data_IF_376477021514
#
_entry.id   IF_376477021514
#
_cell.length_a   1.000
_cell.length_b   1.000
_cell.length_c   1.000
_cell.angle_alpha   90.00
_cell.angle_beta   90.00
_cell.angle_gamma   90.00
#
_symmetry.space_group_name_H-M   'P 1'
#
loop_
_entity.id
_entity.type
_entity.pdbx_description
1 polymer ?
#
# COMPACT_ATOMS: atom_id res chain seq x y z
N UNK A 1 -41.07 -26.31 -33.64
CA UNK A 1 -40.83 -27.39 -32.51
C UNK A 1 -42.04 -27.36 -31.44
N UNK A 2 -41.92 -27.95 -30.54
CA UNK A 2 -42.72 -28.23 -29.49
C UNK A 2 -41.80 -27.99 -28.19
N UNK A 3 -42.38 -28.14 -27.10
CA UNK A 3 -41.37 -27.20 -26.06
C UNK A 3 -40.51 -28.61 -25.73
N UNK A 4 -40.79 -29.80 -25.77
CA UNK A 4 -39.84 -31.11 -25.35
C UNK A 4 -38.78 -31.20 -26.51
N UNK A 5 -38.67 -31.02 -27.41
CA UNK A 5 -37.58 -30.58 -28.28
C UNK A 5 -37.42 -29.26 -28.00
N UNK A 6 -37.41 -28.41 -27.91
CA UNK A 6 -36.63 -27.05 -27.76
C UNK A 6 -35.93 -27.45 -26.18
N UNK A 7 -36.46 -28.09 -25.13
CA UNK A 7 -35.99 -28.55 -23.98
C UNK A 7 -34.97 -28.94 -24.27
N UNK A 8 -34.55 -30.46 -25.31
CA UNK A 8 -33.92 -31.55 -25.41
C UNK A 8 -32.78 -30.72 -26.36
N UNK A 9 -32.96 -29.41 -27.61
CA UNK A 9 -31.78 -28.63 -28.14
C UNK A 9 -31.17 -27.72 -26.95
N UNK A 10 -31.88 -27.07 -25.93
CA UNK A 10 -31.46 -26.14 -25.37
C UNK A 10 -30.81 -26.65 -24.35
N UNK A 11 -31.05 -28.26 -23.44
CA UNK A 11 -30.80 -28.28 -22.27
C UNK A 11 -31.10 -27.89 -20.88
N UNK A 12 -32.70 -26.95 -21.09
CA UNK A 12 -33.29 -26.27 -20.51
C UNK A 12 -34.74 -26.98 -19.96
N UNK A 13 -35.31 -27.17 -18.71
CA UNK A 13 -36.21 -27.89 -17.93
C UNK A 13 -37.12 -27.02 -18.86
N UNK A 14 -38.62 -27.56 -19.01
CA UNK A 14 -40.00 -27.04 -19.57
C UNK A 14 -39.82 -25.76 -18.68
N UNK A 15 -40.21 -26.19 -17.57
CA UNK A 15 -40.64 -24.98 -16.64
C UNK A 15 -39.25 -23.95 -16.70
N UNK A 16 -38.39 -24.03 -16.69
CA UNK A 16 -37.25 -22.78 -17.27
C UNK A 16 -37.62 -22.03 -18.78
N UNK A 17 -38.18 -22.77 -19.60
CA UNK A 17 -38.77 -22.31 -20.66
C UNK A 17 -39.92 -21.64 -20.70
N UNK A 18 -40.72 -22.07 -19.94
CA UNK A 18 -41.75 -21.10 -19.64
C UNK A 18 -41.87 -20.03 -18.59
N UNK A 19 -40.39 -20.17 -17.82
CA UNK A 19 -40.20 -19.26 -17.20
C UNK A 19 -39.74 -18.23 -17.93
N UNK A 20 -38.98 -18.36 -18.91
CA UNK A 20 -38.41 -16.82 -19.62
C UNK A 20 -39.25 -16.61 -20.69
N UNK A 21 -40.69 -17.22 -21.13
CA UNK A 21 -41.51 -16.61 -21.66
C UNK A 21 -42.55 -16.19 -20.98
N UNK A 22 -42.78 -16.41 -19.59
CA UNK A 22 -43.55 -15.58 -18.83
C UNK A 22 -42.63 -13.93 -18.70
N UNK A 23 -41.57 -14.17 -18.47
CA UNK A 23 -40.75 -12.92 -18.55
C UNK A 23 -40.97 -12.14 -19.95
N UNK A 24 -41.15 -12.42 -21.19
CA UNK A 24 -41.36 -12.06 -22.75
C UNK A 24 -39.83 -11.68 -22.63
N UNK A 25 -38.94 -12.75 -22.55
CA UNK A 25 -37.82 -12.96 -23.17
C UNK A 25 -37.36 -14.13 -24.59
N UNK A 26 -38.79 -14.49 -24.30
CA UNK A 26 -38.92 -15.40 -25.84
C UNK A 26 -40.37 -15.55 -26.13
N UNK A 27 -41.32 -15.33 -27.08
CA UNK A 27 -42.53 -15.21 -27.61
C UNK A 27 -43.25 -16.00 -28.58
N UNK A 28 -42.98 -17.10 -28.31
CA UNK A 28 -43.61 -18.23 -29.47
C UNK A 28 -44.94 -18.07 -29.84
N UNK A 29 -45.64 -18.68 -30.86
CA UNK A 29 -46.60 -18.40 -31.63
C UNK A 29 -47.34 -19.50 -31.34
N UNK A 30 -48.97 -19.17 -30.97
CA UNK A 30 -49.97 -19.95 -30.97
C UNK A 30 -50.73 -20.63 -31.87
N UNK A 31 -50.18 -21.96 -32.31
CA UNK A 31 -50.93 -22.42 -33.76
C UNK A 31 -52.73 -22.57 -33.39
N UNK A 32 -53.19 -21.83 -34.45
CA UNK A 32 -54.38 -21.47 -34.60
C UNK A 32 -55.24 -22.90 -34.85
N UNK A 33 -54.49 -23.68 -35.37
CA UNK A 33 -55.28 -25.08 -35.46
C UNK A 33 -55.42 -26.13 -34.45
N UNK A 34 -54.44 -26.12 -33.62
CA UNK A 34 -54.29 -27.22 -32.10
C UNK A 34 -53.92 -26.96 -30.98
N UNK A 35 -53.92 -24.83 -30.81
CA UNK A 35 -53.83 -24.69 -29.64
C UNK A 35 -52.47 -24.49 -28.91
N UNK A 36 -51.24 -25.29 -29.59
CA UNK A 36 -50.24 -25.79 -28.99
C UNK A 36 -49.21 -24.32 -29.31
N UNK A 37 -48.09 -24.39 -28.83
CA UNK A 37 -47.40 -23.29 -28.89
C UNK A 37 -46.30 -23.61 -29.22
N UNK A 38 -45.88 -22.69 -30.86
CA UNK A 38 -44.55 -23.77 -31.65
C UNK A 38 -43.63 -22.56 -31.37
N UNK A 39 -42.71 -23.07 -31.38
CA UNK A 39 -40.84 -22.47 -31.22
C UNK A 39 -40.38 -22.48 -32.49
N UNK A 40 -39.78 -21.38 -33.04
CA UNK A 40 -39.01 -21.06 -34.13
C UNK A 40 -37.51 -21.88 -33.39
N UNK A 41 -36.69 -21.80 -34.38
CA UNK A 41 -34.88 -22.23 -34.32
C UNK A 41 -34.51 -20.90 -33.84
N UNK A 42 -35.02 -19.62 -33.51
CA UNK A 42 -34.82 -18.45 -33.18
C UNK A 42 -34.97 -18.07 -31.51
N UNK A 43 -36.05 -19.18 -31.21
CA UNK A 43 -36.31 -19.08 -29.98
C UNK A 43 -35.47 -19.73 -29.12
N UNK A 44 -35.17 -20.92 -29.66
CA UNK A 44 -34.07 -22.02 -29.36
C UNK A 44 -32.15 -21.07 -28.97
N UNK A 45 -31.71 -20.07 -30.11
CA UNK A 45 -30.60 -19.25 -30.13
C UNK A 45 -30.54 -18.27 -28.97
N UNK A 46 -31.91 -17.86 -28.82
CA UNK A 46 -32.46 -16.92 -27.42
C UNK A 46 -32.18 -17.43 -26.21
N UNK A 47 -32.73 -18.71 -26.42
CA UNK A 47 -32.74 -19.71 -25.09
C UNK A 47 -31.23 -20.04 -24.42
N UNK A 48 -30.66 -20.72 -25.75
CA UNK A 48 -29.36 -20.98 -25.51
C UNK A 48 -28.45 -19.48 -25.01
N UNK A 49 -28.31 -19.02 -25.68
CA UNK A 49 -27.99 -17.35 -25.08
C UNK A 49 -27.97 -16.80 -24.15
N UNK A 50 -29.57 -16.83 -23.28
CA UNK A 50 -29.73 -16.56 -21.91
C UNK A 50 -28.83 -17.67 -20.81
N UNK A 51 -29.30 -19.12 -21.42
CA UNK A 51 -28.66 -19.93 -20.27
C UNK A 51 -27.34 -19.47 -20.70
N UNK A 52 -26.50 -19.44 -21.52
CA UNK A 52 -24.75 -18.98 -21.47
C UNK A 52 -24.47 -17.65 -20.40
N UNK A 53 -25.80 -16.60 -20.77
CA UNK A 53 -24.92 -15.26 -20.26
C UNK A 53 -25.68 -15.87 -18.70
N UNK A 54 -26.00 -16.28 -18.10
CA UNK A 54 -26.82 -17.00 -16.57
C UNK A 54 -25.77 -18.16 -16.29
N UNK A 55 -25.52 -18.85 -17.06
CA UNK A 55 -23.84 -19.11 -16.66
C UNK A 55 -22.93 -18.41 -16.11
N UNK A 56 -22.86 -17.24 -16.84
CA UNK A 56 -21.66 -16.27 -16.83
C UNK A 56 -22.38 -15.37 -15.08
N UNK A 57 -23.03 -15.73 -14.24
CA UNK A 57 -23.84 -14.74 -13.56
C UNK A 57 -24.58 -13.95 -13.88
N UNK A 58 -25.07 -13.46 -15.20
CA UNK A 58 -25.61 -12.11 -15.48
C UNK A 58 -27.05 -12.00 -15.05
N UNK A 59 -27.16 -10.75 -14.54
CA UNK A 59 -28.80 -10.71 -14.27
C UNK A 59 -29.61 -11.16 -15.40
N UNK A 60 -31.10 -11.31 -15.14
CA UNK A 60 -31.49 -11.31 -16.10
C UNK A 60 -32.44 -10.34 -16.62
N UNK A 61 -32.58 -9.38 -16.12
CA UNK A 61 -32.94 -7.75 -16.24
C UNK A 61 -31.75 -7.50 -17.46
N UNK A 62 -30.32 -7.67 -17.18
CA UNK A 62 -29.67 -6.92 -17.71
C UNK A 62 -29.60 -8.27 -19.36
N UNK A 63 -29.78 -9.45 -19.42
CA UNK A 63 -30.23 -10.30 -20.03
C UNK A 63 -31.17 -10.29 -21.16
N UNK A 64 -32.23 -9.14 -20.36
CA UNK A 64 -33.58 -9.20 -21.32
C UNK A 64 -33.38 -7.80 -22.30
N UNK A 65 -32.75 -6.89 -21.62
CA UNK A 65 -31.91 -5.37 -22.36
C UNK A 65 -31.24 -5.72 -23.40
N UNK A 66 -30.18 -6.65 -23.16
CA UNK A 66 -29.08 -7.47 -24.58
C UNK A 66 -30.42 -7.34 -25.53
N UNK A 67 -30.98 -8.53 -25.39
CA UNK A 67 -32.14 -9.27 -26.52
C UNK A 67 -33.28 -8.23 -27.15
N UNK A 68 -33.44 -6.90 -26.23
CA UNK A 68 -34.78 -5.99 -26.71
C UNK A 68 -33.27 -4.78 -27.55
N UNK A 69 -32.11 -5.20 -27.25
CA UNK A 69 -31.11 -4.09 -28.11
C UNK A 69 -31.26 -2.87 -27.60
N UNK A 70 -31.20 -3.04 -26.52
CA UNK A 70 -31.41 -1.49 -25.34
C UNK A 70 -29.83 -1.26 -24.64
N UNK A 71 -29.18 -2.60 -24.65
CA UNK A 71 -28.17 -2.55 -23.97
C UNK A 71 -27.22 -3.00 -24.86
N UNK A 72 -25.67 -2.34 -25.06
CA UNK A 72 -24.73 -2.99 -26.11
C UNK A 72 -24.18 -4.34 -24.94
N UNK A 73 -24.20 -5.38 -25.60
CA UNK A 73 -23.44 -6.66 -25.18
C UNK A 73 -21.70 -6.44 -24.06
N UNK A 74 -21.12 -5.86 -24.91
CA UNK A 74 -19.74 -5.49 -24.55
C UNK A 74 -20.13 -4.61 -22.94
N UNK A 75 -21.18 -3.70 -23.08
CA UNK A 75 -20.85 -2.88 -22.17
C UNK A 75 -21.60 -3.41 -20.52
N UNK A 76 -22.58 -4.44 -21.03
CA UNK A 76 -22.94 -5.68 -19.86
C UNK A 76 -21.87 -6.66 -19.28
N UNK A 77 -20.96 -7.29 -20.28
CA UNK A 77 -19.85 -7.79 -20.09
C UNK A 77 -18.81 -6.82 -19.28
N UNK A 78 -18.58 -5.87 -19.94
CA UNK A 78 -17.26 -5.11 -18.90
C UNK A 78 -18.30 -4.77 -18.00
N UNK A 79 -19.47 -4.06 -17.58
CA UNK A 79 -19.54 -3.79 -16.07
C UNK A 79 -19.74 -5.26 -15.17
N UNK A 80 -20.10 -6.66 -15.87
CA UNK A 80 -19.94 -8.03 -15.26
C UNK A 80 -18.71 -7.91 -14.72
N UNK A 81 -17.38 -7.95 -15.56
CA UNK A 81 -16.62 -8.02 -15.24
C UNK A 81 -15.90 -7.58 -14.23
N UNK A 82 -16.04 -5.83 -14.15
CA UNK A 82 -15.48 -4.88 -12.89
C UNK A 82 -16.23 -5.58 -11.33
N UNK A 83 -17.72 -6.19 -11.78
CA UNK A 83 -18.29 -6.43 -10.28
C UNK A 83 -17.56 -8.21 -9.87
N UNK A 84 -16.73 -8.52 -11.11
CA UNK A 84 -16.40 -9.96 -10.80
C UNK A 84 -14.55 -9.84 -10.13
N UNK A 85 -14.22 -8.33 -10.66
CA UNK A 85 -13.05 -8.27 -10.30
C UNK A 85 -12.95 -7.59 -9.03
N UNK A 86 -13.66 -7.26 -8.72
CA UNK A 86 -14.60 -6.48 -6.79
C UNK A 86 -14.43 -7.13 -6.05
N UNK A 87 -15.51 -8.70 -6.93
CA UNK A 87 -15.49 -9.37 -5.68
C UNK A 87 -14.43 -10.33 -5.33
N UNK A 88 -13.47 -11.13 -6.56
CA UNK A 88 -12.09 -11.28 -6.55
C UNK A 88 -11.31 -10.64 -5.40
N UNK A 89 -10.99 -9.05 -5.12
CA UNK A 89 -10.63 -8.54 -4.24
C UNK A 89 -10.81 -8.07 -2.70
N UNK A 90 -11.91 -8.63 -2.92
CA UNK A 90 -13.10 -8.50 -1.39
C UNK A 90 -12.69 -10.32 -0.60
N UNK A 91 -12.66 -11.17 -1.80
CA UNK A 91 -12.07 -12.65 -1.33
C UNK A 91 -10.89 -12.48 -0.82
N UNK A 92 -9.80 -12.13 -1.87
CA UNK A 92 -8.38 -12.18 -1.73
C UNK A 92 -8.34 -11.24 -0.30
N UNK A 93 -8.93 -9.84 0.18
CA UNK A 93 -8.61 -9.21 1.41
C UNK A 93 -9.11 -10.01 2.70
N UNK A 94 -10.09 -10.73 2.60
CA UNK A 94 -11.02 -11.21 3.33
C UNK A 94 -10.00 -12.96 3.89
N UNK A 95 -8.67 -13.31 2.21
CA UNK A 95 -8.01 -14.85 2.77
C UNK A 95 -7.28 -13.89 3.49
N UNK A 96 -6.49 -13.15 2.94
CA UNK A 96 -5.10 -12.16 3.90
C UNK A 96 -5.32 -12.16 5.10
N UNK A 97 -6.74 -11.35 5.49
CA UNK A 97 -7.29 -11.23 6.85
C UNK A 97 -7.12 -12.15 7.56
N UNK A 98 -7.61 -13.28 7.59
CA UNK A 98 -8.04 -14.51 7.95
C UNK A 98 -6.44 -15.16 8.05
N UNK A 99 -5.79 -15.64 7.13
CA UNK A 99 -4.56 -15.94 7.43
C UNK A 99 -3.29 -15.50 8.35
N UNK A 100 -4.13 -13.91 8.22
CA UNK A 100 -3.33 -13.45 9.90
C UNK A 100 -3.93 -13.38 10.91
N UNK A 101 -5.06 -13.60 11.44
CA UNK A 101 -5.82 -13.91 12.37
C UNK A 101 -5.57 -15.22 12.68
N UNK A 102 -5.32 -16.18 12.30
CA UNK A 102 -4.73 -17.41 12.44
C UNK A 102 -3.79 -17.96 13.62
N UNK A 103 -2.36 -16.53 13.07
CA UNK A 103 -1.23 -16.77 13.83
C UNK A 103 -1.17 -15.93 15.14
N UNK A 104 -2.75 -15.62 15.36
CA UNK A 104 -2.31 -14.51 16.68
C UNK A 104 -3.80 -15.18 17.53
N UNK A 105 -3.05 -15.46 19.02
CA UNK A 105 -4.16 -15.34 19.81
C UNK A 105 -5.05 -14.38 20.41
N UNK A 106 -6.55 -14.30 20.49
CA UNK A 106 -7.22 -13.32 21.46
C UNK A 106 -7.63 -14.15 22.61
N UNK A 107 -7.41 -13.16 23.82
CA UNK A 107 -7.70 -13.18 24.71
C UNK A 107 -9.15 -13.70 25.12
N UNK A 108 -9.99 -12.64 24.11
CA UNK A 108 -11.56 -12.55 24.26
C UNK A 108 -11.87 -12.18 22.76
N UNK A 109 -13.61 -12.40 22.45
CA UNK A 109 -14.19 -11.84 20.73
C UNK A 109 -14.09 -10.16 20.82
N UNK A 110 -14.31 -9.66 21.93
CA UNK A 110 -13.89 -8.41 21.64
C UNK A 110 -12.62 -7.72 21.20
N UNK A 111 -11.50 -8.20 21.58
CA UNK A 111 -10.66 -8.06 21.12
C UNK A 111 -10.32 -8.61 19.31
N UNK A 112 -10.82 -9.70 19.33
CA UNK A 112 -10.43 -10.49 18.38
C UNK A 112 -11.49 -9.84 17.38
N UNK A 113 -12.89 -8.80 17.52
CA UNK A 113 -13.54 -8.39 16.82
C UNK A 113 -13.39 -6.87 16.10
N UNK A 114 -12.33 -6.27 17.14
CA UNK A 114 -11.86 -5.21 16.90
C UNK A 114 -10.68 -5.35 16.23
N UNK A 115 -9.32 -6.41 16.42
CA UNK A 115 -8.68 -6.75 15.29
C UNK A 115 -8.92 -6.88 13.98
N UNK A 116 -10.54 -7.80 13.83
CA UNK A 116 -10.98 -8.37 12.74
C UNK A 116 -11.42 -6.50 11.80
N UNK A 117 -12.32 -5.53 12.49
CA UNK A 117 -12.68 -4.92 12.19
C UNK A 117 -11.91 -4.11 11.63
N UNK A 118 -10.73 -3.94 11.95
CA UNK A 118 -9.22 -2.56 11.76
C UNK A 118 -9.04 -2.95 10.76
N UNK A 119 -8.33 -4.53 10.17
CA UNK A 119 -7.54 -5.19 9.47
C UNK A 119 -8.00 -4.75 7.86
N UNK A 120 -10.21 -5.17 8.17
CA UNK A 120 -10.40 -5.22 7.01
C UNK A 120 -10.74 -4.03 6.85
N UNK A 121 -11.27 -3.22 7.34
CA UNK A 121 -11.63 -1.35 7.27
C UNK A 121 -9.80 -0.93 6.72
N UNK A 122 -8.94 -1.01 6.99
CA UNK A 122 -7.51 -0.51 6.50
C UNK A 122 -7.49 -0.72 4.76
N UNK A 123 -7.74 -2.16 4.49
CA UNK A 123 -7.95 -2.50 3.08
C UNK A 123 -8.83 -1.83 2.05
N UNK A 124 -9.72 -1.67 2.76
CA UNK A 124 -11.06 -1.17 1.92
C UNK A 124 -11.02 0.12 1.27
N UNK A 125 -9.95 0.98 2.07
CA UNK A 125 -9.69 2.49 2.00
C UNK A 125 -9.27 3.22 0.93
N UNK A 126 -9.48 4.00 0.18
CA UNK A 126 -8.63 4.56 -0.89
C UNK A 126 -7.01 4.59 -0.30
N UNK A 127 -6.44 5.33 -1.55
CA UNK A 127 -4.85 5.50 -1.45
C UNK A 127 -4.74 6.87 -0.62
N UNK A 128 -5.24 7.55 -0.49
CA UNK A 128 -5.67 8.82 -0.01
C UNK A 128 -5.46 8.85 1.51
N UNK A 129 -6.75 8.11 1.82
CA UNK A 129 -7.60 7.35 3.27
C UNK A 129 -6.47 6.32 3.86
N UNK A 130 -5.46 5.70 3.08
CA UNK A 130 -4.55 5.43 3.27
C UNK A 130 -3.09 5.71 4.07
N UNK A 131 -2.73 6.80 3.23
CA UNK A 131 -2.05 7.60 3.42
C UNK A 131 -1.93 8.48 4.82
N UNK A 132 -3.57 8.91 4.76
CA UNK A 132 -3.95 9.52 6.14
C UNK A 132 -4.11 8.75 7.41
N UNK A 133 -4.07 7.78 7.49
CA UNK A 133 -4.52 6.46 8.73
C UNK A 133 -3.10 6.26 9.08
N UNK A 134 -1.95 6.29 7.98
CA UNK A 134 -0.74 5.80 8.49
C UNK A 134 0.05 7.18 9.13
N UNK A 135 -0.60 8.27 8.55
CA UNK A 135 0.09 9.49 8.87
C UNK A 135 -0.49 9.83 10.61
N UNK A 136 -1.56 9.23 10.85
CA UNK A 136 -2.52 9.72 12.14
C UNK A 136 -1.59 8.59 13.16
N UNK A 137 -1.39 7.08 13.10
CA UNK A 137 -0.81 6.20 13.34
C UNK A 137 0.26 6.54 13.98
N UNK A 138 1.23 7.32 13.09
CA UNK A 138 2.33 7.78 13.27
C UNK A 138 2.38 8.75 14.45
N UNK A 139 1.76 9.60 14.05
CA UNK A 139 1.55 10.68 15.10
C UNK A 139 0.78 10.37 16.09
N UNK A 140 -0.22 9.56 16.91
CA UNK A 140 -0.60 9.04 17.44
C UNK A 140 0.70 8.19 18.72
N UNK A 141 1.49 7.60 18.10
CA UNK A 141 2.42 6.79 18.67
C UNK A 141 3.94 7.54 19.08
N UNK A 142 3.74 8.32 17.85
CA UNK A 142 5.66 9.27 18.23
C UNK A 142 5.01 10.23 18.85
N UNK A 143 5.60 11.16 20.08
CA UNK A 143 4.95 12.12 20.42
C UNK A 143 5.71 13.62 19.54
N UNK A 144 4.91 14.71 19.81
CA UNK A 144 5.94 16.01 19.80
C UNK A 144 6.55 16.27 17.99
N UNK A 145 7.83 16.75 18.41
CA UNK A 145 8.45 17.56 17.24
C UNK A 145 9.17 15.58 16.70
N UNK A 146 9.77 14.66 17.70
CA UNK A 146 9.90 13.79 16.98
C UNK A 146 9.16 12.71 15.93
N UNK A 147 7.78 12.51 16.43
CA UNK A 147 6.79 12.20 15.53
C UNK A 147 6.40 13.10 14.47
N UNK A 148 6.18 14.44 14.32
CA UNK A 148 6.62 15.10 12.95
C UNK A 148 7.56 14.70 12.18
N UNK A 149 8.82 14.63 12.59
CA UNK A 149 10.16 14.42 11.85
C UNK A 149 9.75 12.84 11.44
N UNK A 150 9.54 12.25 12.09
CA UNK A 150 9.89 10.69 11.27
C UNK A 150 8.34 10.46 10.48
N UNK A 151 7.39 11.22 10.41
CA UNK A 151 6.21 11.57 9.65
C UNK A 151 6.91 12.02 8.28
N UNK A 152 7.60 13.12 8.34
CA UNK A 152 8.43 13.96 7.47
C UNK A 152 9.10 13.35 6.52
N UNK A 153 9.84 11.69 6.67
CA UNK A 153 10.73 11.04 6.37
C UNK A 153 10.25 9.71 5.74
N UNK A 154 8.78 9.92 6.19
CA UNK A 154 7.80 8.48 6.16
C UNK A 154 7.09 9.08 4.89
N UNK A 155 6.10 10.29 4.59
CA UNK A 155 5.00 10.77 4.07
C UNK A 155 5.30 10.64 2.54
N UNK A 156 6.35 11.25 1.90
CA UNK A 156 6.48 11.18 0.59
C UNK A 156 6.05 9.39 -0.29
N UNK A 157 6.20 8.25 0.71
CA UNK A 157 6.32 7.03 0.73
C UNK A 157 5.25 6.13 0.65
N UNK A 158 4.24 7.42 1.48
CA UNK A 158 2.49 6.46 1.79
C UNK A 158 1.78 6.47 0.64
N UNK A 159 1.74 6.94 -0.32
CA UNK A 159 1.35 7.12 -1.61
C UNK A 159 1.57 5.20 -2.37
N UNK A 160 0.79 4.43 -1.20
CA UNK A 160 0.62 3.14 -1.26
C UNK A 160 -0.55 2.89 -2.32
N UNK A 161 -0.19 1.77 -3.13
CA UNK A 161 -0.93 0.93 -4.13
C UNK A 161 -0.54 -0.80 -3.95
N UNK A 162 -1.75 -1.20 -3.41
CA UNK A 162 -1.53 -2.66 -3.09
C UNK A 162 -2.42 -3.40 -3.87
N UNK A 163 -1.78 -3.89 -4.77
CA UNK A 163 -1.99 -4.38 -6.11
C UNK A 163 -1.46 -5.80 -6.06
N UNK A 164 -0.89 -6.89 -5.37
CA UNK A 164 -0.58 -8.09 -4.53
C UNK A 164 -0.67 -8.71 -3.32
N UNK A 165 -1.02 -9.75 -3.44
CA UNK A 165 -0.97 -10.53 -2.15
C UNK A 165 0.08 -10.00 -1.14
N UNK A 166 1.37 -10.01 -1.77
CA UNK A 166 2.57 -9.66 -0.70
C UNK A 166 2.55 -7.97 -0.45
N UNK A 167 2.08 -7.56 -1.15
CA UNK A 167 1.43 -5.97 -0.47
C UNK A 167 0.19 -5.76 0.44
N UNK A 168 -0.65 -6.73 0.11
CA UNK A 168 -1.08 -6.58 0.80
C UNK A 168 -0.86 -7.36 2.68
N UNK A 169 0.13 -8.60 2.52
CA UNK A 169 0.63 -8.87 3.76
C UNK A 169 1.25 -7.69 4.43
N UNK A 170 2.33 -6.75 3.62
CA UNK A 170 3.30 -6.29 4.13
C UNK A 170 2.22 -4.83 4.94
N UNK A 171 0.97 -4.72 4.12
CA UNK A 171 0.12 -3.61 4.50
C UNK A 171 -0.21 -3.87 5.94
N UNK A 172 -0.83 -4.90 5.75
CA UNK A 172 -1.30 -5.54 7.27
C UNK A 172 -0.82 -5.52 8.20
N UNK A 173 0.77 -5.98 8.19
CA UNK A 173 1.99 -5.71 8.88
C UNK A 173 2.63 -4.63 9.49
N UNK A 174 2.25 -3.28 8.30
CA UNK A 174 2.66 -1.99 8.56
C UNK A 174 1.92 -1.65 9.76
N UNK A 175 0.21 -1.59 9.60
CA UNK A 175 -0.72 -1.69 10.58
C UNK A 175 -0.58 -1.53 12.05
N UNK A 176 -0.47 -3.71 11.84
CA UNK A 176 -0.39 -3.99 13.27
C UNK A 176 0.91 -3.09 14.24
N UNK A 177 2.14 -3.34 12.87
CA UNK A 177 2.80 -2.87 13.72
C UNK A 177 3.13 -1.88 14.28
N UNK A 178 2.43 -0.88 13.98
CA UNK A 178 1.87 0.79 14.16
C UNK A 178 0.95 0.97 15.65
N UNK A 179 0.09 -0.28 15.43
CA UNK A 179 -0.89 -0.26 16.46
C UNK A 179 -0.55 -1.13 17.76
N UNK A 180 0.33 -1.73 17.70
CA UNK A 180 1.30 -2.36 18.50
C UNK A 180 2.39 -1.68 19.45
N UNK A 181 2.59 -0.97 18.80
CA UNK A 181 3.90 0.19 19.61
C UNK A 181 3.01 0.58 20.92
N UNK A 182 3.18 0.92 22.39
CA UNK A 182 3.46 1.91 23.34
C UNK A 182 3.82 3.03 22.72
N UNK A 183 2.93 3.86 23.26
CA UNK A 183 3.29 5.23 22.97
C UNK A 183 4.49 5.23 23.80
N UNK A 184 5.11 5.99 22.90
CA UNK A 184 6.71 6.61 23.66
C UNK A 184 6.40 7.57 24.64
N UNK A 185 7.39 7.28 25.65
CA UNK A 185 7.21 8.39 26.70
C UNK A 185 8.53 9.50 26.54
N UNK A 186 7.21 10.75 26.27
CA UNK A 186 8.04 11.98 26.02
C UNK A 186 8.74 12.68 26.72
N UNK A 187 8.55 11.97 27.93
CA UNK A 187 10.19 12.17 28.66
C UNK A 187 11.43 11.84 28.37
N UNK A 188 11.40 10.77 27.31
CA UNK A 188 12.82 9.76 27.49
C UNK A 188 13.75 10.75 26.69
N UNK A 189 15.22 10.64 26.55
CA UNK A 189 16.21 11.26 26.83
C UNK A 189 16.29 12.06 25.25
N UNK A 190 15.97 10.94 24.29
CA UNK A 190 16.40 10.91 22.82
C UNK A 190 14.87 11.77 22.23
N UNK A 191 13.55 11.64 23.06
CA UNK A 191 12.49 12.32 22.08
C UNK A 191 12.94 14.15 22.94
N UNK A 192 13.05 14.47 24.19
CA UNK A 192 13.87 15.56 24.51
C UNK A 192 14.82 16.40 23.79
N UNK A 193 15.81 15.42 23.38
CA UNK A 193 16.40 15.68 22.31
C UNK A 193 16.15 16.25 20.79
N UNK A 194 14.71 15.40 20.31
CA UNK A 194 13.80 15.41 19.13
C UNK A 194 13.37 17.43 19.51
N UNK A 195 12.85 17.32 20.54
CA UNK A 195 12.33 18.64 20.72
C UNK A 195 13.27 19.98 20.62
N UNK A 196 14.52 19.79 21.00
CA UNK A 196 15.16 21.02 21.08
C UNK A 196 16.03 21.17 20.04
N UNK A 197 15.91 20.29 18.65
CA UNK A 197 17.00 20.58 17.75
C UNK A 197 15.94 22.27 17.16
N UNK A 198 17.21 22.46 16.31
CA UNK A 198 16.13 23.64 15.49
C UNK A 198 16.01 23.32 14.08
N UNK A 199 14.72 22.82 14.00
CA UNK A 199 14.78 22.50 12.33
C UNK A 199 14.18 24.00 11.22
N UNK A 200 14.29 24.98 11.83
CA UNK A 200 13.41 26.10 11.35
C UNK A 200 11.76 25.97 11.25
N UNK A 201 11.24 26.47 10.13
CA UNK A 201 9.77 25.91 9.79
C UNK A 201 9.85 24.68 9.34
N UNK A 202 8.58 24.32 10.03
CA UNK A 202 8.53 22.56 9.40
C UNK A 202 8.10 22.45 8.03
N UNK A 203 7.13 23.35 7.37
CA UNK A 203 6.83 23.39 6.24
C UNK A 203 7.77 23.43 5.24
N UNK A 204 9.19 24.04 5.40
CA UNK A 204 10.38 24.19 4.76
C UNK A 204 11.07 22.85 4.76
N UNK A 205 11.35 22.68 6.41
CA UNK A 205 11.61 21.53 6.50
C UNK A 205 11.32 20.18 5.61
N UNK A 206 9.90 19.86 5.73
CA UNK A 206 9.53 18.93 4.74
C UNK A 206 9.83 18.80 3.09
N UNK A 207 10.17 20.30 2.88
CA UNK A 207 10.09 20.03 1.44
C UNK A 207 11.77 20.22 1.09
N UNK A 208 12.62 20.31 1.83
CA UNK A 208 14.03 19.99 2.06
C UNK A 208 13.83 18.25 2.27
N UNK A 209 13.32 17.62 2.73
CA UNK A 209 13.10 15.99 3.21
C UNK A 209 13.04 15.10 1.44
N UNK A 210 11.87 16.24 1.05
CA UNK A 210 11.47 15.53 -0.42
C UNK A 210 12.41 16.09 -1.69
N UNK A 211 12.86 16.95 -1.59
CA UNK A 211 14.31 16.87 -2.39
C UNK A 211 15.56 16.16 -2.15
N UNK A 212 15.68 15.91 -0.73
CA UNK A 212 16.50 15.03 -0.56
C UNK A 212 15.98 13.47 -0.90
N UNK A 213 14.87 13.29 -0.65
CA UNK A 213 14.43 11.93 -1.03
C UNK A 213 14.93 11.98 -2.62
N UNK A 214 14.09 12.98 -3.52
CA UNK A 214 14.45 13.00 -4.76
C UNK A 214 15.51 13.22 -5.69
N UNK A 215 16.62 12.98 -4.67
CA UNK A 215 18.00 13.37 -5.23
C UNK A 215 18.69 11.97 -4.78
N UNK A 216 18.30 11.18 -3.99
CA UNK A 216 18.87 10.00 -3.23
C UNK A 216 18.06 8.90 -4.41
N UNK A 217 16.90 8.78 -4.90
CA UNK A 217 16.38 8.17 -5.86
C UNK A 217 17.02 8.27 -6.76
N UNK A 218 17.48 7.40 -7.48
CA UNK A 218 18.47 7.56 -8.63
C UNK A 218 19.87 7.73 -8.77
N UNK A 219 20.51 7.92 -7.57
CA UNK A 219 21.99 8.29 -7.25
C UNK A 219 22.75 7.11 -8.15
N UNK A 220 22.61 5.99 -7.97
CA UNK A 220 23.26 4.99 -8.58
C UNK A 220 23.00 5.21 -10.43
N UNK A 221 22.82 5.88 -10.55
CA UNK A 221 22.84 5.74 -12.39
C UNK A 221 23.98 7.30 -12.61
N UNK A 222 23.86 8.13 -11.23
CA UNK A 222 24.85 9.53 -10.97
C UNK A 222 26.71 8.92 -10.72
N UNK A 223 26.99 9.05 -11.90
CA UNK A 223 28.58 8.98 -11.50
C UNK A 223 29.13 10.19 -10.52
N UNK A 224 28.51 10.84 -9.76
CA UNK A 224 28.85 12.01 -9.20
C UNK A 224 29.76 11.29 -7.92
N UNK A 225 30.89 11.97 -8.28
CA UNK A 225 31.91 11.91 -6.89
C UNK A 225 31.69 12.64 -6.03
N UNK A 226 31.62 12.34 -4.51
CA UNK A 226 31.48 13.05 -3.23
C UNK A 226 32.66 13.78 -3.01
N UNK A 227 33.75 13.68 -3.94
CA UNK A 227 35.14 14.36 -3.39
C UNK A 227 35.26 16.10 -3.42
N UNK A 228 33.91 16.35 -4.54
CA UNK A 228 34.03 18.28 -3.79
C UNK A 228 33.48 17.94 -3.01
N UNK A 229 32.65 17.82 -2.28
CA UNK A 229 31.40 17.90 -0.99
C UNK A 229 32.23 17.78 0.03
N UNK A 230 33.19 16.53 -0.05
CA UNK A 230 34.04 16.59 0.90
C UNK A 230 35.10 17.24 1.22
N UNK A 231 35.34 18.00 0.12
CA UNK A 231 36.87 19.43 0.05
C UNK A 231 36.06 20.49 1.03
N UNK A 232 34.49 20.76 0.23
CA UNK A 232 33.62 21.57 0.92
C UNK A 232 33.76 21.76 2.69
N UNK A 233 32.99 19.94 2.95
CA UNK A 233 33.01 20.11 4.48
C UNK A 233 34.16 20.13 5.46
N UNK A 234 34.86 19.77 4.38
CA UNK A 234 36.45 20.09 5.58
C UNK A 234 36.91 21.62 5.07
N UNK A 235 36.75 22.00 4.71
CA UNK A 235 37.23 23.60 4.47
C UNK A 235 36.42 24.29 5.74
N UNK A 236 34.76 24.11 5.81
CA UNK A 236 34.52 24.78 6.83
C UNK A 236 34.12 24.23 7.93
N UNK A 237 34.66 23.34 8.40
CA UNK A 237 34.96 22.46 9.25
C UNK A 237 36.71 22.79 10.09
N UNK A 238 37.24 23.16 9.32
CA UNK A 238 38.48 24.49 9.50
C UNK A 238 38.47 25.48 9.71
N UNK A 239 37.34 26.34 9.03
CA UNK A 239 37.49 27.35 9.11
C UNK A 239 36.32 27.92 10.24
N UNK A 240 35.43 27.25 11.00
CA UNK A 240 34.30 27.18 11.75
C UNK A 240 34.71 26.60 12.93
N UNK A 241 35.10 27.24 14.00
CA UNK A 241 35.17 26.98 15.53
C UNK A 241 33.72 26.51 16.04
N UNK A 242 33.03 26.88 15.75
CA UNK A 242 31.38 26.96 16.72
C UNK A 242 30.98 25.76 15.48
N UNK A 243 30.81 25.40 14.98
CA UNK A 243 30.89 24.25 13.94
C UNK A 243 31.24 22.69 14.61
N UNK A 244 32.88 22.96 14.54
CA UNK A 244 33.59 21.91 15.02
C UNK A 244 32.45 21.73 16.85
N UNK A 245 32.49 22.94 17.56
CA UNK A 245 31.97 22.75 18.66
C UNK A 245 31.22 21.73 18.84
N UNK A 246 30.09 22.54 18.16
CA UNK A 246 28.67 21.78 17.92
C UNK A 246 28.96 20.24 17.61
N UNK A 247 30.06 19.83 16.82
CA UNK A 247 29.62 18.55 16.14
C UNK A 247 30.52 17.90 17.60
N UNK A 248 31.02 18.28 17.95
CA UNK A 248 31.94 17.62 18.97
C UNK A 248 31.13 17.30 20.18
N UNK A 249 30.06 18.23 20.73
CA UNK A 249 29.18 18.16 21.36
C UNK A 249 27.90 17.45 21.28
N UNK A 250 27.79 17.46 19.86
CA UNK A 250 26.64 16.50 19.13
C UNK A 250 27.36 15.07 19.50
N UNK A 251 28.23 14.51 18.90
CA UNK A 251 28.89 13.53 19.10
C UNK A 251 29.44 12.95 20.58
N UNK A 252 29.59 13.66 21.37
CA UNK A 252 29.53 12.72 22.81
C UNK A 252 28.35 12.82 23.41
N UNK A 253 27.31 13.52 23.03
CA UNK A 253 26.04 13.31 23.89
C UNK A 253 25.15 12.35 22.77
N UNK A 254 26.25 11.56 21.44
CA UNK A 254 25.34 10.91 20.50
C UNK A 254 25.38 8.99 21.10
N UNK A 255 25.82 8.62 21.90
CA UNK A 255 26.44 7.22 22.55
C UNK A 255 25.02 6.42 23.43
N UNK A 256 24.46 7.70 24.35
CA UNK A 256 23.51 7.42 25.33
C UNK A 256 22.25 7.88 24.45
N UNK A 257 22.00 8.76 23.48
CA UNK A 257 21.24 9.17 22.17
C UNK A 257 20.67 7.94 21.43
N UNK A 258 21.67 7.47 21.07
CA UNK A 258 21.30 6.63 20.01
C UNK A 258 21.40 5.10 20.57
N UNK A 259 21.91 4.76 21.58
CA UNK A 259 21.65 3.58 22.48
C UNK A 259 20.03 3.66 22.65
N UNK A 260 19.79 4.56 23.78
CA UNK A 260 18.11 4.44 24.10
C UNK A 260 17.29 4.86 22.91
N UNK A 261 17.41 5.42 21.60
CA UNK A 261 16.69 5.15 20.54
C UNK A 261 16.84 4.09 19.97
N UNK A 262 17.72 3.27 19.60
CA UNK A 262 17.85 2.19 19.41
C UNK A 262 16.85 1.01 19.87
N UNK A 263 17.14 0.92 21.22
CA UNK A 263 16.25 0.26 22.41
C UNK A 263 15.22 0.75 22.33
N UNK A 264 14.29 1.77 22.14
CA UNK A 264 12.98 2.47 22.41
C UNK A 264 12.42 1.90 20.74
N UNK A 265 12.77 2.27 19.70
CA UNK A 265 12.44 2.52 18.37
C UNK A 265 12.85 1.46 17.47
N UNK A 266 14.22 1.11 17.46
CA UNK A 266 14.96 0.34 16.70
C UNK A 266 14.30 -0.82 16.23
N UNK A 267 13.15 -1.86 16.66
CA UNK A 267 12.92 -3.36 16.24
C UNK A 267 11.95 -2.64 15.40
N UNK A 268 11.13 -1.59 16.40
CA UNK A 268 10.29 -0.70 15.19
C UNK A 268 10.16 -0.19 13.88
N UNK A 269 11.14 0.28 14.01
CA UNK A 269 11.93 1.29 12.64
C UNK A 269 12.42 -0.02 11.72
N UNK A 270 12.90 -1.30 12.12
CA UNK A 270 13.28 -2.45 11.19
C UNK A 270 12.12 -3.20 10.54
N UNK A 271 10.87 -3.06 11.46
CA UNK A 271 9.55 -3.92 11.02
C UNK A 271 8.82 -2.70 9.79
N UNK A 272 9.13 -1.35 10.04
CA UNK A 272 8.24 -0.76 8.94
C UNK A 272 8.95 -0.15 7.92
N UNK A 273 10.09 -0.32 8.20
CA UNK A 273 10.99 -0.01 6.98
C UNK A 273 11.10 -1.06 6.30
N UNK A 274 11.01 -2.55 7.03
CA UNK A 274 10.80 -3.68 5.70
C UNK A 274 9.22 -4.06 4.98
N UNK A 275 7.93 -3.40 5.73
CA UNK A 275 7.07 -3.02 5.47
C UNK A 275 6.83 -2.06 3.80
N UNK A 276 7.32 -1.17 4.12
CA UNK A 276 7.63 -0.19 3.20
C UNK A 276 8.67 -0.49 1.86
N UNK A 277 9.87 -1.55 2.44
CA UNK A 277 10.51 -1.60 1.06
C UNK A 277 9.46 -2.67 0.03
N UNK A 278 8.23 -3.26 0.48
CA UNK A 278 7.49 -4.14 -0.02
C UNK A 278 6.19 -3.35 -0.73
N UNK A 279 5.62 -2.16 0.03
CA UNK A 279 4.85 -1.82 -0.83
C UNK A 279 4.61 -0.73 -1.17
N UNK A 280 6.09 0.32 -1.52
CA UNK A 280 6.67 1.01 -2.10
C UNK A 280 8.15 1.07 -2.65
N UNK A 281 8.04 1.19 -3.94
CA UNK A 281 9.54 0.75 -4.31
C UNK A 281 10.53 2.30 -4.79
N UNK A 282 9.43 3.18 -4.87
CA UNK A 282 10.81 4.33 -4.32
C UNK A 282 11.58 4.39 -3.40
N UNK A 283 10.55 3.91 -1.99
CA UNK A 283 11.20 3.66 -1.01
C UNK A 283 12.30 2.75 -0.93
N UNK A 284 12.45 1.94 -1.30
CA UNK A 284 13.08 0.39 -1.73
C UNK A 284 14.77 1.21 -2.46
N UNK A 285 14.14 1.69 -3.76
CA UNK A 285 15.28 2.26 -4.14
C UNK A 285 16.10 3.64 -3.43
N UNK A 286 15.06 4.52 -2.50
CA UNK A 286 16.05 5.35 -1.23
C UNK A 286 16.34 4.69 -0.37
N UNK A 287 15.99 4.11 0.23
CA UNK A 287 17.07 2.53 1.16
C UNK A 287 18.33 2.39 0.46
N UNK A 288 18.38 1.48 -1.06
CA UNK A 288 19.43 1.34 -1.44
C UNK A 288 20.50 2.52 -1.83
N UNK A 289 19.72 3.81 -2.38
CA UNK A 289 20.97 5.08 -2.51
C UNK A 289 21.33 5.52 -1.66
N UNK A 290 20.39 5.42 -0.37
CA UNK A 290 21.11 5.95 1.11
C UNK A 290 22.56 4.92 1.51
N UNK A 291 22.17 4.13 1.08
CA UNK A 291 23.17 3.08 1.42
C UNK A 291 24.65 3.43 0.09
N UNK A 292 23.92 3.61 -1.06
CA UNK A 292 25.41 3.47 -2.17
C UNK A 292 25.92 5.41 -1.47
N UNK A 293 25.12 6.29 -1.45
CA UNK A 293 25.65 7.87 -0.89
C UNK A 293 26.76 7.58 0.24
N UNK A 294 25.79 6.90 1.04
CA UNK A 294 26.66 7.20 2.07
C UNK A 294 28.32 5.96 2.04
N UNK A 295 28.27 4.79 1.38
CA UNK A 295 29.58 4.22 0.68
C UNK A 295 30.39 5.40 -0.35
N UNK A 296 29.79 6.09 -1.45
CA UNK A 296 30.52 7.06 -1.90
C UNK A 296 31.40 7.99 -0.81
N UNK A 297 30.44 8.99 -0.36
CA UNK A 297 31.03 9.39 1.08
C UNK A 297 32.61 9.16 2.06
N UNK A 298 32.32 7.59 2.23
CA UNK A 298 33.34 6.93 2.94
C UNK A 298 34.16 7.21 2.01
N UNK A 299 34.43 6.98 0.65
CA UNK A 299 35.46 6.19 -0.72
C UNK A 299 36.21 7.62 -0.78
N UNK A 300 35.33 8.41 -0.71
CA UNK A 300 35.83 10.60 -0.96
C UNK A 300 36.19 10.79 -0.08
N UNK A 301 36.30 10.68 1.38
CA UNK A 301 36.84 11.00 2.98
C UNK A 301 38.06 10.09 2.92
N UNK A 302 37.97 8.82 2.10
CA UNK A 302 39.62 7.64 2.69
C UNK A 302 40.68 9.02 1.13
N UNK A 303 40.19 8.90 0.19
CA UNK A 303 41.25 9.40 -0.69
C UNK A 303 41.04 10.85 -0.40
N UNK A 304 40.27 12.21 0.21
CA UNK A 304 40.67 13.24 0.24
C UNK A 304 41.63 13.33 1.44
N UNK A 305 41.59 12.57 3.03
CA UNK A 305 41.80 12.83 3.88
C UNK A 305 43.14 11.52 3.98
N UNK A 306 42.87 10.22 3.49
CA UNK A 306 43.57 8.94 3.72
C UNK A 306 42.69 8.45 5.06
N UNK A 307 41.76 8.84 5.70
CA UNK A 307 40.79 8.04 6.53
C UNK A 307 39.59 8.45 6.30
N UNK A 308 38.74 6.43 6.61
CA UNK A 308 36.89 7.12 6.45
C UNK A 308 36.50 8.17 7.37
N UNK A 309 35.63 8.31 7.35
CA UNK A 309 34.51 9.87 7.67
C UNK A 309 35.09 9.40 9.20
N UNK A 310 34.13 7.95 10.13
CA UNK A 310 34.33 8.46 11.48
C UNK A 310 35.97 8.45 12.16
N UNK A 311 36.70 7.90 11.45
CA UNK A 311 38.60 8.25 11.74
C UNK A 311 38.47 9.50 11.39
N UNK A 312 38.55 10.29 10.33
CA UNK A 312 38.65 11.64 10.03
C UNK A 312 38.17 12.65 11.40
N UNK A 313 36.67 12.39 11.69
CA UNK A 313 36.21 13.00 13.18
C UNK A 313 36.63 12.30 14.23
N UNK A 314 37.17 11.32 14.50
CA UNK A 314 37.69 11.22 15.57
C UNK A 314 39.28 11.99 15.76
N UNK A 315 40.29 12.03 14.71
CA UNK A 315 41.07 13.03 14.94
C UNK A 315 41.53 14.04 14.62
N UNK A 316 40.03 15.08 14.04
CA UNK A 316 40.24 16.13 13.84
C UNK A 316 39.14 17.23 14.85
N UNK A 317 38.38 16.29 15.65
CA UNK A 317 37.05 16.86 16.48
C UNK A 317 37.80 15.97 17.83
N UNK A 318 38.69 15.30 18.24
CA UNK A 318 38.81 14.79 19.70
C UNK A 318 39.16 16.28 20.34
N UNK A 319 39.01 16.53 21.42
CA UNK A 319 39.50 17.32 22.47
C UNK A 319 40.97 17.05 23.11
#
# INVERSE_FOLDING_TARGET
>A
MNIKEVSLKTGLTKRAIKYYEDLKMIEPHKNEENSYREYSEEHVIKLNLIAALRMLNIPLADIKEILEGKRQFNEVMKSSLDILNKKMEELENSKVVISKLIDKSFDNYNEAGDNVVKLRKSLEISMMEKKKLISEMILDKFPGKFGQIVLAWHEPFLNINIDSEEKKKAWIELVEVLDDIDTIDSNSYFVKWYENINIGDMKQYKNGVVKFTENIIGIKSKAEDMSEDVKAFMKLTKEDNALKERYIKFKYSEEKFIEEETKVVGEVRNKITSCLKVLNEDFKEYIEGLSIMVKRSNDAFIKETGSDVETYFKNNFKK
#
